data_IF_308920656640
#
_entry.id   IF_308920656640
#
_cell.length_a   1.000
_cell.length_b   1.000
_cell.length_c   1.000
_cell.angle_alpha   90.00
_cell.angle_beta   90.00
_cell.angle_gamma   90.00
#
_symmetry.space_group_name_H-M   'P 1'
#
loop_
_entity.id
_entity.type
_entity.pdbx_description
1 polymer ?
#
# COMPACT_ATOMS: atom_id res chain seq x y z
N UNK A 1 8.13 5.90 16.63
CA UNK A 1 7.31 4.92 16.70
C UNK A 1 5.80 5.58 15.88
N UNK A 2 5.40 4.63 15.06
CA UNK A 2 3.95 5.32 14.60
C UNK A 2 2.73 5.86 15.31
N UNK A 3 2.68 5.16 16.71
CA UNK A 3 2.38 5.59 18.06
C UNK A 3 2.62 7.22 18.42
N UNK A 4 3.95 7.47 18.63
CA UNK A 4 4.30 8.35 18.78
C UNK A 4 4.23 9.60 17.65
N UNK A 5 3.77 9.65 16.68
CA UNK A 5 3.63 10.33 15.66
C UNK A 5 2.25 11.15 14.69
N UNK A 6 1.60 9.56 14.61
CA UNK A 6 0.18 9.21 14.56
C UNK A 6 -0.58 10.04 15.15
N UNK A 7 -1.36 11.12 15.36
CA UNK A 7 -2.28 12.40 16.09
C UNK A 7 -3.68 11.54 16.09
N UNK A 8 -4.00 9.82 15.55
CA UNK A 8 -4.96 9.30 15.65
C UNK A 8 -4.65 7.85 16.82
N UNK A 9 -6.39 8.10 17.25
CA UNK A 9 -6.02 6.71 17.95
C UNK A 9 -6.13 5.35 16.85
N UNK A 10 -5.12 4.51 17.33
CA UNK A 10 -4.00 3.44 16.98
C UNK A 10 -5.38 2.16 17.52
N UNK A 11 -6.18 1.99 17.41
CA UNK A 11 -6.73 0.69 18.03
C UNK A 11 -6.08 -0.88 18.23
N UNK A 12 -5.31 -0.76 16.37
CA UNK A 12 -4.50 -2.18 16.41
C UNK A 12 -3.01 -2.01 15.14
N UNK A 13 -2.31 -2.59 15.59
CA UNK A 13 -1.02 -2.19 14.76
C UNK A 13 -0.84 -4.18 14.40
N UNK A 14 -0.63 -3.99 12.81
CA UNK A 14 -0.60 -5.55 12.17
C UNK A 14 0.62 -5.46 10.88
N UNK A 15 0.72 -6.57 11.03
CA UNK A 15 2.24 -7.07 10.26
C UNK A 15 1.39 -8.24 9.50
N UNK A 16 1.41 -8.10 7.98
CA UNK A 16 1.05 -8.77 7.10
C UNK A 16 2.23 -9.45 5.79
N UNK A 17 2.65 -10.64 6.44
CA UNK A 17 3.89 -11.46 6.09
C UNK A 17 3.37 -13.00 6.36
N UNK A 18 4.40 -13.36 5.34
CA UNK A 18 4.22 -14.94 5.76
C UNK A 18 4.84 -15.28 7.21
N UNK A 19 4.09 -16.20 7.78
CA UNK A 19 4.68 -16.73 9.41
C UNK A 19 5.59 -17.38 9.57
N UNK A 20 6.51 -16.73 10.31
CA UNK A 20 7.76 -17.32 10.36
C UNK A 20 7.94 -17.30 11.90
N UNK A 21 8.75 -18.03 13.04
CA UNK A 21 8.82 -18.32 14.18
C UNK A 21 9.57 -16.88 14.53
N UNK A 22 10.86 -16.39 13.90
CA UNK A 22 11.20 -14.95 14.55
C UNK A 22 9.64 -13.58 14.28
N UNK A 23 9.52 -13.64 12.77
CA UNK A 23 8.00 -12.80 13.19
C UNK A 23 6.80 -12.91 14.24
N UNK A 24 6.68 -14.40 14.73
CA UNK A 24 5.89 -14.01 15.70
C UNK A 24 6.32 -13.61 16.81
N UNK A 25 7.40 -14.55 17.23
CA UNK A 25 8.12 -13.58 18.30
C UNK A 25 7.77 -11.85 18.79
N UNK A 26 8.68 -11.59 17.23
CA UNK A 26 8.55 -10.06 17.00
C UNK A 26 7.25 -9.56 17.82
N UNK A 27 6.08 -10.10 17.17
CA UNK A 27 4.87 -9.95 17.15
C UNK A 27 4.11 -9.55 18.31
N UNK A 28 4.73 -10.77 18.59
CA UNK A 28 4.32 -11.25 20.15
C UNK A 28 5.03 -10.20 21.28
N UNK A 29 6.11 -9.79 21.11
CA UNK A 29 7.10 -8.83 22.00
C UNK A 29 6.38 -7.62 21.86
N UNK A 30 6.37 -6.83 20.51
CA UNK A 30 5.51 -5.79 20.55
C UNK A 30 4.27 -5.60 20.62
N UNK A 31 3.69 -6.70 20.77
CA UNK A 31 1.99 -6.48 20.71
C UNK A 31 0.80 -6.47 19.61
N UNK A 32 1.91 -6.38 18.26
CA UNK A 32 1.35 -6.54 17.00
C UNK A 32 0.63 -8.11 16.91
N UNK A 33 -0.46 -7.91 15.90
CA UNK A 33 -0.94 -8.68 14.95
C UNK A 33 -0.04 -9.64 13.69
N UNK A 34 0.03 -10.90 13.70
CA UNK A 34 0.71 -10.79 12.19
C UNK A 34 -0.30 -11.78 11.51
N UNK A 35 -0.50 -11.33 10.51
CA UNK A 35 -1.39 -11.69 9.88
C UNK A 35 -0.88 -12.14 8.59
N UNK A 36 -1.27 -14.33 8.07
CA UNK A 36 -0.65 -15.08 7.09
C UNK A 36 -0.84 -13.87 5.56
N UNK A 37 -0.24 -13.73 5.11
CA UNK A 37 -0.12 -12.87 3.37
C UNK A 37 -1.16 -14.25 2.70
N UNK A 38 -0.88 -15.21 3.22
CA UNK A 38 -1.70 -16.22 2.37
C UNK A 38 -3.61 -16.08 2.14
N UNK A 39 -3.38 -15.31 3.52
CA UNK A 39 -5.44 -15.33 3.89
C UNK A 39 -6.23 -14.78 3.26
N UNK A 40 -4.89 -13.21 2.57
CA UNK A 40 -5.32 -12.29 1.46
C UNK A 40 -4.85 -12.60 0.55
N UNK A 41 -4.20 -12.79 0.00
CA UNK A 41 -3.82 -13.67 -1.67
C UNK A 41 -2.73 -14.68 -2.18
N UNK A 42 -3.48 -16.05 -1.71
CA UNK A 42 -2.76 -17.43 -1.84
C UNK A 42 -1.78 -17.46 -2.76
N UNK A 43 -0.40 -17.41 -2.13
CA UNK A 43 1.06 -17.15 -3.44
C UNK A 43 0.53 -17.77 -4.30
N UNK A 44 0.60 -19.45 -3.76
CA UNK A 44 0.58 -20.50 -5.17
C UNK A 44 -0.27 -20.44 -6.32
N UNK A 45 -1.78 -20.00 -5.63
CA UNK A 45 -2.98 -19.52 -6.74
C UNK A 45 -2.17 -18.37 -7.44
N UNK A 46 -1.94 -16.93 -6.74
CA UNK A 46 -1.56 -16.04 -7.66
C UNK A 46 -0.24 -16.19 -8.90
N UNK A 47 0.61 -17.29 -8.30
CA UNK A 47 1.88 -17.44 -9.18
C UNK A 47 1.05 -18.85 -10.67
N UNK A 48 0.51 -19.43 -9.91
CA UNK A 48 0.02 -20.23 -11.04
C UNK A 48 -0.46 -19.32 -11.81
N UNK A 49 -1.53 -18.88 -11.79
CA UNK A 49 -2.62 -18.05 -12.74
C UNK A 49 -1.35 -17.16 -13.62
N UNK A 50 -0.59 -16.82 -13.20
CA UNK A 50 0.23 -15.76 -13.95
C UNK A 50 0.95 -16.59 -14.80
N UNK A 51 1.68 -17.71 -14.54
CA UNK A 51 2.22 -18.89 -15.68
C UNK A 51 1.24 -18.99 -16.55
N UNK A 52 -0.07 -19.44 -16.40
CA UNK A 52 -1.00 -20.07 -17.01
C UNK A 52 -1.51 -18.92 -18.13
N UNK A 53 -1.70 -17.46 -17.58
CA UNK A 53 -2.08 -16.25 -18.51
C UNK A 53 -0.57 -16.05 -19.69
N UNK A 54 0.29 -16.50 -19.85
CA UNK A 54 1.88 -16.56 -20.09
C UNK A 54 1.99 -15.10 -19.39
N UNK A 55 2.06 -14.74 -18.65
CA UNK A 55 2.20 -13.35 -18.25
C UNK A 55 4.10 -13.20 -17.68
N UNK A 56 4.98 -12.70 -18.49
CA UNK A 56 6.50 -12.93 -17.91
C UNK A 56 7.06 -11.81 -16.64
N UNK A 57 7.01 -11.95 -15.60
CA UNK A 57 7.27 -11.58 -14.62
C UNK A 57 8.57 -12.10 -14.21
N UNK A 58 9.66 -11.26 -13.50
CA UNK A 58 10.67 -11.66 -12.86
C UNK A 58 10.18 -11.91 -11.49
N UNK A 59 11.13 -12.98 -10.41
CA UNK A 59 10.71 -12.68 -8.97
C UNK A 59 10.02 -11.46 -8.41
N UNK A 60 11.15 -10.70 -8.40
CA UNK A 60 10.97 -9.20 -7.71
C UNK A 60 9.96 -8.47 -8.20
N UNK A 61 9.58 -9.10 -9.78
CA UNK A 61 7.98 -7.62 -9.40
C UNK A 61 7.09 -8.63 -9.60
N UNK A 62 7.33 -9.86 -9.64
CA UNK A 62 5.78 -10.65 -8.57
C UNK A 62 5.96 -10.17 -7.21
N UNK A 63 7.18 -10.38 -6.36
CA UNK A 63 6.85 -9.68 -5.40
C UNK A 63 6.31 -8.56 -5.42
N UNK A 64 6.80 -7.60 -6.15
CA UNK A 64 6.34 -5.94 -5.85
C UNK A 64 4.45 -5.99 -6.27
N UNK A 65 4.35 -6.28 -7.37
CA UNK A 65 2.35 -6.56 -7.40
C UNK A 65 1.76 -6.75 -6.30
N UNK A 66 2.57 -8.35 -5.88
CA UNK A 66 1.94 -9.38 -4.58
C UNK A 66 2.19 -8.01 -3.28
N UNK A 67 2.54 -7.19 -3.54
CA UNK A 67 3.04 -6.37 -2.01
C UNK A 67 1.89 -5.22 -2.00
N UNK A 68 1.50 -4.33 -3.29
CA UNK A 68 0.71 -3.64 -3.40
C UNK A 68 -0.82 -4.11 -3.29
N UNK A 69 -0.92 -5.22 -3.84
CA UNK A 69 -2.76 -6.01 -3.56
C UNK A 69 -2.83 -6.58 -2.34
N UNK A 70 -1.82 -6.91 -1.55
CA UNK A 70 -2.11 -6.96 0.06
C UNK A 70 -2.49 -5.60 0.57
N UNK A 71 -1.89 -4.76 0.44
CA UNK A 71 -1.98 -3.59 0.99
C UNK A 71 -3.83 -3.26 0.84
N UNK A 72 -4.48 -3.25 -0.45
CA UNK A 72 -5.90 -2.97 -0.74
C UNK A 72 -6.60 -3.91 -0.27
N UNK A 73 -6.38 -5.26 -0.60
CA UNK A 73 -6.75 -6.65 0.00
C UNK A 73 -7.24 -6.82 1.78
N UNK A 74 -6.14 -6.06 2.32
CA UNK A 74 -6.47 -6.07 3.87
C UNK A 74 -7.66 -5.33 4.22
N UNK A 75 -8.29 -4.39 3.12
CA UNK A 75 -9.54 -3.51 3.60
C UNK A 75 -10.44 -4.57 4.34
N UNK A 76 -11.09 -5.91 3.79
CA UNK A 76 -11.65 -6.52 4.21
C UNK A 76 -11.54 -7.31 5.67
N UNK A 77 -10.73 -7.16 6.28
CA UNK A 77 -9.62 -7.69 7.30
C UNK A 77 -9.50 -6.22 8.47
N UNK A 78 -10.09 -5.15 7.38
CA UNK A 78 -9.84 -4.18 8.61
C UNK A 78 -10.92 -3.80 9.54
N UNK A 79 -11.04 -3.83 11.11
CA UNK A 79 -12.04 -3.55 12.07
C UNK A 79 -12.46 -2.21 12.12
N UNK A 80 -11.36 -1.12 11.37
CA UNK A 80 -12.34 0.19 11.26
C UNK A 80 -12.47 0.80 9.82
N UNK A 81 -13.08 1.98 10.28
CA UNK A 81 -13.35 2.82 9.04
C UNK A 81 -12.01 3.21 7.95
N UNK A 82 -10.98 3.20 8.36
CA UNK A 82 -9.60 3.49 8.56
C UNK A 82 -8.79 2.95 8.33
N UNK A 83 -7.96 2.50 7.88
CA UNK A 83 -5.95 1.92 8.06
C UNK A 83 -5.36 2.56 7.61
N UNK A 84 -4.21 3.02 7.97
CA UNK A 84 -3.12 3.54 8.22
C UNK A 84 -2.04 2.40 7.51
N UNK A 85 -1.49 2.06 6.10
CA UNK A 85 -0.50 1.36 5.80
C UNK A 85 0.96 2.33 6.11
N UNK A 86 1.83 1.46 6.00
CA UNK A 86 3.77 2.03 6.36
C UNK A 86 4.08 1.36 5.81
N UNK A 87 5.07 1.45 4.42
CA UNK A 87 5.97 0.65 4.12
C UNK A 87 7.02 0.65 5.05
N UNK A 88 7.43 -0.91 5.21
CA UNK A 88 8.30 -1.29 6.43
C UNK A 88 9.92 -0.59 6.28
N UNK A 89 10.29 0.02 5.77
CA UNK A 89 11.45 0.76 5.44
C UNK A 89 11.32 2.32 5.51
N UNK A 90 10.11 2.63 6.16
CA UNK A 90 9.56 3.91 6.21
C UNK A 90 9.74 4.71 7.97
N UNK A 91 10.34 5.38 8.57
CA UNK A 91 10.22 6.04 9.45
C UNK A 91 9.57 6.91 9.83
N UNK A 92 8.54 7.01 10.23
CA UNK A 92 7.59 8.53 10.58
C UNK A 92 8.57 9.15 11.71
N UNK A 93 8.79 10.74 11.09
CA UNK A 93 10.08 11.88 11.96
C UNK A 93 9.14 12.66 12.26
N UNK A 94 7.79 13.08 12.08
CA UNK A 94 6.67 14.53 12.32
C UNK A 94 5.57 14.12 12.77
N UNK A 95 4.92 14.87 13.50
CA UNK A 95 3.45 14.50 13.74
C UNK A 95 2.44 14.48 12.96
N UNK A 96 1.75 13.64 12.15
CA UNK A 96 0.82 13.81 10.96
C UNK A 96 -0.25 13.84 11.75
N UNK A 97 -1.39 14.13 11.16
CA UNK A 97 -2.79 13.90 10.97
C UNK A 97 -3.41 13.94 9.87
N UNK A 98 -3.80 12.74 9.99
CA UNK A 98 -4.41 11.54 8.62
C UNK A 98 -5.87 12.10 8.13
N UNK A 99 -6.49 12.64 9.07
CA UNK A 99 -8.02 12.79 8.57
C UNK A 99 -8.75 14.04 9.36
N UNK A 100 -8.65 15.26 9.53
CA UNK A 100 -9.02 16.78 9.86
C UNK A 100 -10.12 16.71 10.79
N UNK A 101 -10.57 17.25 12.10
CA UNK A 101 -11.62 17.40 12.51
C UNK A 101 -12.90 18.01 11.44
N UNK A 102 -12.05 18.35 10.64
CA UNK A 102 -13.68 18.57 9.44
C UNK A 102 -13.98 17.18 8.28
N UNK A 103 -12.89 16.54 8.35
CA UNK A 103 -13.31 15.17 7.70
C UNK A 103 -12.33 15.63 6.69
N UNK A 104 -11.26 16.13 6.45
CA UNK A 104 -10.49 16.40 5.07
C UNK A 104 -9.52 15.56 5.02
N UNK A 105 -9.39 14.51 4.03
CA UNK A 105 -8.43 13.69 4.49
C UNK A 105 -7.23 14.27 3.64
N UNK A 106 -6.09 13.70 4.36
CA UNK A 106 -4.63 14.44 3.88
C UNK A 106 -3.38 12.81 3.30
N UNK A 107 -3.15 13.63 2.35
CA UNK A 107 -2.85 12.76 1.19
C UNK A 107 -0.80 12.91 1.11
N UNK A 108 -0.08 12.59 1.53
CA UNK A 108 1.29 12.62 1.30
C UNK A 108 1.33 12.76 -0.52
N UNK A 109 2.34 13.31 -0.89
CA UNK A 109 2.33 13.19 -2.86
C UNK A 109 3.67 13.22 -2.81
N UNK A 110 4.22 12.98 -3.94
CA UNK A 110 5.93 13.42 -4.34
C UNK A 110 5.37 14.35 -5.44
N UNK A 111 6.96 14.86 -5.47
CA UNK A 111 7.02 15.43 -6.41
C UNK A 111 7.15 15.17 -7.93
N UNK A 112 6.80 15.91 -8.97
CA UNK A 112 6.47 15.22 -10.14
C UNK A 112 8.28 14.50 -10.59
N UNK A 113 8.36 13.20 -10.93
CA UNK A 113 9.50 13.21 -11.09
C UNK A 113 9.32 11.44 -11.66
N UNK A 114 8.71 11.87 -13.14
CA UNK A 114 8.43 10.11 -13.80
C UNK A 114 7.65 9.41 -13.80
N UNK A 115 6.89 9.59 -12.98
CA UNK A 115 5.62 8.59 -12.05
C UNK A 115 4.59 8.21 -13.12
N UNK A 116 4.40 8.76 -14.82
CA UNK A 116 3.27 8.61 -15.75
C UNK A 116 3.15 7.44 -15.73
N UNK A 117 3.85 6.42 -15.48
CA UNK A 117 3.56 5.75 -15.69
C UNK A 117 2.47 4.50 -14.65
N UNK A 118 3.07 4.48 -13.27
CA UNK A 118 1.91 4.32 -12.30
C UNK A 118 0.65 5.29 -12.63
N UNK A 119 0.10 6.61 -13.11
CA UNK A 119 -0.90 7.49 -13.59
C UNK A 119 -1.73 6.27 -14.74
N UNK A 120 -0.54 6.06 -15.67
CA UNK A 120 -1.46 5.74 -16.91
C UNK A 120 -1.83 3.83 -16.42
N UNK A 121 -1.47 3.53 -15.66
CA UNK A 121 -1.84 2.06 -15.31
C UNK A 121 -3.54 2.19 -14.05
N UNK A 122 -3.25 3.22 -13.29
CA UNK A 122 -4.28 3.93 -13.22
C UNK A 122 -5.28 4.14 -13.87
N UNK A 123 -5.17 5.09 -14.65
CA UNK A 123 -6.32 5.86 -15.63
C UNK A 123 -6.79 4.62 -16.35
N UNK A 124 -6.09 3.59 -16.85
CA UNK A 124 -6.91 2.15 -17.67
C UNK A 124 -7.74 1.52 -16.52
N UNK A 125 -7.25 1.18 -15.37
CA UNK A 125 -7.93 0.35 -14.46
C UNK A 125 -9.47 1.62 -14.23
N UNK A 126 -9.57 2.63 -14.05
CA UNK A 126 -10.30 3.33 -13.30
C UNK A 126 -11.14 3.84 -14.89
N UNK A 127 -10.86 3.25 -16.18
CA UNK A 127 -11.81 3.61 -17.00
C UNK A 127 -11.94 4.55 -18.04
N UNK A 128 -10.41 5.60 -17.42
CA UNK A 128 -10.24 6.87 -18.23
C UNK A 128 -10.60 7.95 -17.57
N UNK A 129 -9.39 8.25 -17.18
CA UNK A 129 -9.60 9.76 -16.22
C UNK A 129 -9.34 10.86 -16.98
N UNK A 130 -10.11 11.84 -17.35
CA UNK A 130 -9.85 13.14 -18.09
C UNK A 130 -9.09 14.03 -17.92
N UNK A 131 -8.13 13.85 -16.50
CA UNK A 131 -7.59 14.71 -15.91
C UNK A 131 -6.89 14.02 -14.16
N UNK A 132 -5.63 14.55 -14.48
CA UNK A 132 -4.91 13.47 -13.55
C UNK A 132 -3.82 14.93 -12.80
N UNK A 133 -3.76 15.12 -11.62
CA UNK A 133 -3.03 15.98 -10.92
C UNK A 133 -1.06 15.43 -11.06
N UNK A 134 -0.85 17.29 -11.20
CA UNK A 134 0.87 17.24 -11.32
C UNK A 134 1.65 15.78 -10.62
N UNK A 135 1.25 16.35 -9.27
CA UNK A 135 1.99 15.31 -8.30
C UNK A 135 1.48 13.73 -8.21
N UNK A 136 2.58 12.48 -7.59
CA UNK A 136 2.26 11.47 -7.30
C UNK A 136 1.70 11.03 -5.94
N UNK A 137 0.97 10.30 -5.95
CA UNK A 137 0.27 9.84 -4.42
C UNK A 137 1.47 9.10 -3.93
N UNK A 138 2.21 8.27 -4.90
CA UNK A 138 3.21 7.15 -4.15
C UNK A 138 4.38 8.16 -3.15
N UNK A 139 3.65 8.07 -1.81
CA UNK A 139 4.21 8.63 -0.69
C UNK A 139 4.73 7.77 0.16
N UNK A 140 4.93 6.09 0.48
CA UNK A 140 5.60 4.81 1.01
C UNK A 140 4.46 4.80 2.33
N UNK A 141 3.54 5.69 2.09
CA UNK A 141 2.81 5.36 3.54
C UNK A 141 0.90 6.40 2.95
N UNK A 142 -0.06 5.88 3.61
CA UNK A 142 -1.14 5.98 3.26
C UNK A 142 -2.27 5.71 4.39
N UNK A 143 -3.09 6.35 4.80
CA UNK A 143 -4.22 6.33 5.01
C UNK A 143 -5.51 5.56 4.19
N UNK A 144 -5.92 4.79 3.99
CA UNK A 144 -7.15 4.41 3.51
C UNK A 144 -8.21 4.61 3.97
N UNK A 145 -9.49 5.00 3.28
CA UNK A 145 -10.61 4.76 3.62
C UNK A 145 -11.46 3.35 3.61
N UNK A 146 -11.71 2.09 4.08
CA UNK A 146 -11.68 0.98 3.36
C UNK A 146 -13.38 1.05 2.75
N UNK A 147 -14.29 1.51 2.90
CA UNK A 147 -15.17 1.94 1.55
C UNK A 147 -15.45 2.28 0.26
N UNK A 148 -14.12 3.00 0.52
CA UNK A 148 -13.38 3.56 -0.83
C UNK A 148 -12.45 2.99 -1.14
N UNK A 149 -11.69 1.53 -0.87
CA UNK A 149 -10.94 0.57 -1.32
C UNK A 149 -11.53 -0.16 -1.85
N UNK A 150 -13.21 -0.68 -0.87
CA UNK A 150 -14.57 -1.52 -1.63
C UNK A 150 -15.09 -1.43 -2.83
N UNK A 151 -14.86 -0.10 -3.03
CA UNK A 151 -15.89 0.74 -4.00
C UNK A 151 -15.03 0.22 -5.28
N UNK A 152 -13.49 0.76 -5.21
CA UNK A 152 -12.57 0.68 -6.00
C UNK A 152 -12.18 -0.78 -6.75
N UNK A 153 -12.04 -1.73 -5.94
CA UNK A 153 -12.02 -3.29 -5.72
C UNK A 153 -13.29 -3.55 -6.83
N UNK A 154 -14.76 -3.08 -6.44
CA UNK A 154 -15.74 -3.55 -6.62
C UNK A 154 -15.81 -2.63 -8.03
N UNK A 155 -15.49 -1.83 -8.55
CA UNK A 155 -15.55 -1.26 -9.75
C UNK A 155 -14.81 -1.79 -11.10
N UNK A 156 -13.74 -2.01 -10.12
CA UNK A 156 -12.49 -2.40 -11.18
C UNK A 156 -13.12 -3.88 -11.62
N UNK A 157 -13.40 -5.04 -10.59
CA UNK A 157 -13.68 -6.30 -11.15
C UNK A 157 -14.99 -6.25 -11.96
N UNK A 158 -15.68 -4.90 -11.54
CA UNK A 158 -17.09 -4.95 -12.61
C UNK A 158 -17.05 -4.67 -13.84
N UNK A 159 -15.90 -3.72 -14.17
CA UNK A 159 -14.94 -3.25 -15.26
C UNK A 159 -15.09 -4.65 -16.12
N UNK A 160 -13.71 -5.31 -15.50
CA UNK A 160 -12.64 -6.09 -16.00
C UNK A 160 -13.18 -7.22 -16.22
N UNK A 161 -14.67 -7.79 -15.13
CA UNK A 161 -15.24 -9.05 -15.37
C UNK A 161 -14.28 -10.18 -14.83
N UNK A 162 -12.79 -9.60 -13.62
CA UNK A 162 -12.01 -10.44 -13.37
C UNK A 162 -11.61 -9.92 -11.68
N UNK A 163 -10.44 -10.75 -10.59
CA UNK A 163 -10.35 -10.02 -9.77
C UNK A 163 -9.47 -9.06 -9.73
N UNK A 164 -9.56 -7.59 -8.89
CA UNK A 164 -9.00 -6.45 -9.19
C UNK A 164 -7.46 -6.68 -9.74
N UNK A 165 -6.69 -7.82 -8.50
CA UNK A 165 -5.48 -7.71 -8.93
C UNK A 165 -5.03 -8.31 -10.69
N UNK A 166 -5.79 -9.44 -10.91
CA UNK A 166 -5.68 -10.25 -12.13
C UNK A 166 -6.41 -8.65 -13.74
N UNK A 167 -6.91 -7.92 -13.37
CA UNK A 167 -7.05 -6.76 -13.91
C UNK A 167 -6.15 -6.10 -14.06
N UNK A 168 -5.37 -5.65 -12.90
CA UNK A 168 -4.00 -4.88 -13.09
C UNK A 168 -3.00 -5.67 -13.45
N UNK A 169 -2.64 -6.84 -13.51
CA UNK A 169 -1.73 -7.49 -14.25
C UNK A 169 -1.96 -7.54 -15.77
N UNK A 170 -3.28 -7.89 -16.09
CA UNK A 170 -3.87 -7.95 -17.73
C UNK A 170 -2.99 -5.95 -18.48
N UNK A 171 -3.68 -5.13 -17.78
CA UNK A 171 -3.26 -4.41 -17.97
C UNK A 171 -2.01 -3.80 -17.91
N UNK A 172 -0.74 -4.24 -17.36
CA UNK A 172 0.81 -3.91 -16.90
C UNK A 172 0.97 -5.12 -18.27
N UNK A 173 0.16 -5.68 -19.09
CA UNK A 173 1.21 -6.61 -19.65
C UNK A 173 2.38 -7.27 -19.69
N UNK A 174 2.14 -7.79 -18.07
CA UNK A 174 3.98 -8.18 -17.51
C UNK A 174 4.81 -7.18 -17.58
N UNK A 175 4.67 -5.91 -17.68
CA UNK A 175 5.87 -5.07 -17.55
C UNK A 175 6.12 -4.89 -16.28
N UNK A 176 7.65 -5.12 -16.06
CA UNK A 176 8.06 -4.71 -14.27
C UNK A 176 7.45 -3.71 -13.78
N UNK A 177 6.78 -3.76 -12.64
CA UNK A 177 7.17 -3.30 -11.62
C UNK A 177 6.43 -1.33 -11.77
N UNK A 178 5.16 -1.53 -12.34
CA UNK A 178 4.58 -0.22 -12.73
C UNK A 178 3.39 0.42 -12.14
N UNK A 179 2.73 -0.60 -11.49
CA UNK A 179 1.18 -0.82 -10.55
C UNK A 179 2.22 0.40 -9.35
N UNK A 180 1.06 0.67 -8.71
CA UNK A 180 0.96 1.38 -7.22
C UNK A 180 -0.44 1.23 -7.31
N UNK A 181 -0.61 0.83 -5.55
CA UNK A 181 -1.79 1.09 -4.93
C UNK A 181 -2.66 2.35 -4.06
N UNK A 182 -1.21 2.79 -4.36
CA UNK A 182 -1.17 4.56 -3.73
C UNK A 182 -1.64 5.24 -4.64
N UNK A 183 -0.83 5.75 -5.99
CA UNK A 183 -1.24 5.99 -7.20
C UNK A 183 -2.94 5.25 -7.62
N UNK A 184 -3.40 4.30 -7.35
CA UNK A 184 -4.52 3.94 -7.70
C UNK A 184 -5.83 4.43 -7.10
N UNK A 185 -5.67 4.45 -5.68
CA UNK A 185 -6.47 4.42 -4.76
C UNK A 185 -6.38 6.24 -4.38
N UNK A 186 -5.27 6.80 -4.73
CA UNK A 186 -5.27 8.34 -4.56
C UNK A 186 -6.24 9.06 -5.66
N UNK A 187 -6.00 8.58 -6.84
CA UNK A 187 -7.06 9.08 -7.97
C UNK A 187 -8.38 8.39 -7.94
N UNK A 188 -8.11 7.56 -7.48
CA UNK A 188 -9.88 7.53 -7.37
C UNK A 188 -10.83 7.82 -6.19
N UNK A 189 -10.29 7.51 -5.12
CA UNK A 189 -10.61 8.60 -4.15
C UNK A 189 -10.86 10.37 -3.92
N UNK A 190 -9.98 10.42 -5.16
CA UNK A 190 -9.86 11.89 -5.38
C UNK A 190 -10.83 12.32 -6.70
N UNK A 191 -11.11 11.72 -7.62
CA UNK A 191 -11.74 11.86 -8.58
C UNK A 191 -12.49 11.15 -9.75
N UNK A 192 -12.93 10.17 -8.71
CA UNK A 192 -14.08 9.44 -8.80
C UNK A 192 -14.95 9.27 -7.96
N UNK A 193 -14.52 9.28 -6.81
CA UNK A 193 -15.61 9.49 -5.47
C UNK A 193 -16.33 10.76 -5.74
N UNK A 194 -17.36 10.92 -5.49
CA UNK A 194 -17.78 12.57 -4.98
C UNK A 194 -17.84 12.70 -3.33
N UNK A 195 -17.79 14.14 -3.32
CA UNK A 195 -17.62 14.40 -1.86
C UNK A 195 -16.38 14.60 -1.08
N UNK A 196 -15.15 13.82 -1.89
CA UNK A 196 -13.97 13.64 -1.21
C UNK A 196 -13.87 15.36 -0.93
N UNK A 197 -13.27 15.08 0.23
CA UNK A 197 -12.10 16.32 1.30
C UNK A 197 -10.90 16.00 1.21
N UNK A 198 -9.83 16.80 0.69
CA UNK A 198 -8.50 16.02 0.29
C UNK A 198 -7.68 17.49 0.61
N UNK A 199 -6.46 17.21 1.16
CA UNK A 199 -5.24 18.17 1.26
C UNK A 199 -4.11 17.39 0.77
N UNK A 200 -3.26 18.01 0.45
CA UNK A 200 -1.57 17.22 -0.25
C UNK A 200 -0.65 17.51 0.64
N UNK A 201 -0.15 17.73 1.41
CA UNK A 201 1.28 17.84 1.89
C UNK A 201 2.59 16.96 0.78
N UNK A 202 3.48 17.51 1.04
CA UNK A 202 4.92 16.94 0.29
C UNK A 202 5.53 15.54 1.12
N UNK A 203 5.66 14.53 0.05
CA UNK A 203 6.79 13.57 0.64
C UNK A 203 7.68 13.63 1.41
N UNK A 204 8.13 15.11 1.40
CA UNK A 204 9.33 15.34 1.59
C UNK A 204 9.38 15.57 4.12
N UNK A 205 8.03 15.48 3.98
CA UNK A 205 7.81 16.03 4.74
C UNK A 205 7.79 14.20 5.79
N UNK A 206 7.84 13.31 5.30
CA UNK A 206 8.16 12.10 5.78
C UNK A 206 9.35 11.81 5.81
N UNK A 207 10.21 11.12 6.85
CA UNK A 207 11.94 10.85 6.81
C UNK A 207 12.20 9.73 6.28
N UNK A 208 12.95 9.77 5.00
CA UNK A 208 13.86 8.25 5.36
C UNK A 208 15.06 8.50 5.66
N UNK A 209 15.44 6.59 6.53
CA UNK A 209 16.76 7.03 7.05
C UNK A 209 17.84 6.48 6.04
N UNK A 210 19.05 7.42 6.46
CA UNK A 210 20.26 8.06 5.27
C UNK A 210 20.82 5.85 5.25
N UNK A 211 21.51 6.33 3.39
CA UNK A 211 21.59 4.52 3.44
C UNK A 211 23.08 4.31 4.52
N UNK A 212 23.48 4.75 5.65
CA UNK A 212 24.96 4.27 6.25
C UNK A 212 23.85 4.04 7.49
N UNK A 213 22.76 4.23 7.91
CA UNK A 213 21.29 3.55 8.76
C UNK A 213 21.23 2.45 8.54
N UNK A 214 21.43 1.75 7.13
CA UNK A 214 21.12 0.48 7.03
C UNK A 214 21.23 -0.35 6.93
N UNK A 215 22.81 -0.64 7.69
CA UNK A 215 23.01 -1.87 8.04
C UNK A 215 23.14 -1.87 9.88
N UNK A 216 23.11 -0.80 10.83
CA UNK A 216 22.22 -0.30 12.18
C UNK A 216 20.95 -0.71 11.92
N UNK A 217 20.27 -0.22 10.87
CA UNK A 217 19.24 -0.54 11.47
C UNK A 217 18.29 -1.82 11.52
N UNK A 218 19.80 -2.97 10.74
CA UNK A 218 18.75 -4.37 10.41
C UNK A 218 19.35 -4.57 12.30
N UNK A 219 20.44 -4.03 12.48
CA UNK A 219 20.59 -4.42 14.21
C UNK A 219 19.49 -3.60 15.06
N UNK A 220 18.82 -2.77 14.99
CA UNK A 220 17.80 -1.49 15.46
C UNK A 220 16.14 -2.07 15.33
N UNK A 221 16.25 -2.50 14.03
CA UNK A 221 15.08 -2.65 13.34
C UNK A 221 14.19 -4.11 14.33
N UNK A 222 14.86 -5.04 15.04
CA UNK A 222 14.35 -5.70 15.55
C UNK A 222 13.62 -4.90 17.00
N UNK A 223 14.22 -4.00 17.33
CA UNK A 223 14.06 -3.44 19.30
C UNK A 223 13.03 -2.29 19.40
N UNK A 224 12.57 -1.40 18.08
CA UNK A 224 12.61 -0.21 18.26
C UNK A 224 11.27 0.04 17.47
N UNK A 225 10.08 -0.56 16.55
CA UNK A 225 9.65 0.06 15.69
C UNK A 225 8.11 -1.02 15.98
N UNK A 226 6.98 -0.22 16.06
CA UNK A 226 5.52 -0.48 15.97
C UNK A 226 4.49 -1.07 15.27
N UNK A 227 5.23 -0.96 13.51
CA UNK A 227 4.22 -1.03 12.37
C UNK A 227 5.63 -1.33 11.60
N UNK A 228 5.50 -2.44 10.52
CA UNK A 228 5.78 -3.04 9.50
C UNK A 228 4.76 -3.56 8.64
N UNK A 229 4.53 -3.54 7.38
CA UNK A 229 4.00 -4.07 6.47
C UNK A 229 5.43 -4.78 5.92
N UNK A 230 5.88 -6.33 6.71
CA UNK A 230 6.88 -6.90 6.39
C UNK A 230 6.71 -7.77 4.86
N UNK A 231 7.34 -7.51 4.12
CA UNK A 231 7.49 -8.39 3.26
C UNK A 231 8.86 -9.22 3.04
N UNK A 232 9.07 -10.12 3.36
CA UNK A 232 10.43 -10.32 2.86
C UNK A 232 10.44 -11.40 1.70
N UNK A 233 11.70 -10.68 0.90
CA UNK A 233 11.82 -11.71 -0.64
C UNK A 233 12.26 -13.13 -0.30
N UNK A 234 12.05 -14.17 0.09
CA UNK A 234 11.91 -15.68 -0.60
C UNK A 234 12.97 -15.41 -1.46
N UNK A 235 14.02 -15.63 -1.19
CA UNK A 235 14.91 -16.79 -2.50
C UNK A 235 14.87 -18.23 -2.66
#
# INVERSE_FOLDING_TARGET
SVKKWVKHPINKMVIIARPTPCLQDLAKELGLELIDENTLLPWGAFEAWIKNEGISLNHESLGWYYQQFLKLLYYDNADSEYYFVVDADVVIKKPMVLISDDGVHTYFVGENLGDTISKNSAKKLLGGLSCVPSFSFVADLMCFDRRVVRSLIQDIESRFKTDFYKAALLVEQGNAARFSEYELYGLYANFVCEGSLASYLPKSDIGRPRRKLWLDAYKIKLKTLPYIAYHHYLR
#
